data_IF_873633867507
#
_entry.id   IF_873633867507
#
_cell.length_a   1.000
_cell.length_b   1.000
_cell.length_c   1.000
_cell.angle_alpha   90.00
_cell.angle_beta   90.00
_cell.angle_gamma   90.00
#
_symmetry.space_group_name_H-M   'P 1'
#
loop_
_entity.id
_entity.type
_entity.pdbx_description
1 polymer ?
#
# COMPACT_ATOMS: atom_id res chain seq x y z
N UNK A 1 31.84 -36.58 -1.40
CA UNK A 1 30.95 -35.86 -1.86
C UNK A 1 30.57 -34.84 -0.77
N UNK A 2 30.70 -32.75 -1.47
CA UNK A 2 30.62 -32.12 -0.33
C UNK A 2 29.12 -31.72 -0.22
N UNK A 3 28.21 -31.57 0.71
CA UNK A 3 26.92 -31.28 0.51
C UNK A 3 26.90 -29.82 0.74
N UNK A 4 27.19 -28.72 -0.11
CA UNK A 4 27.13 -27.41 0.10
C UNK A 4 27.48 -26.60 -1.46
N UNK A 5 26.25 -26.64 -2.21
CA UNK A 5 26.17 -25.68 -3.16
C UNK A 5 25.06 -25.53 -4.00
N UNK A 6 23.61 -25.61 -3.13
CA UNK A 6 22.13 -25.72 -3.44
C UNK A 6 22.35 -23.92 -3.98
N UNK A 7 21.63 -23.15 -4.37
CA UNK A 7 21.73 -21.84 -4.49
C UNK A 7 20.30 -21.56 -3.53
N UNK A 8 20.14 -20.86 -2.65
CA UNK A 8 19.01 -20.51 -2.10
C UNK A 8 17.89 -20.94 -2.72
N UNK A 9 16.84 -21.59 -2.86
CA UNK A 9 15.87 -22.43 -3.53
C UNK A 9 14.98 -20.77 -3.07
N UNK A 10 14.35 -19.98 -4.26
CA UNK A 10 13.48 -18.72 -3.46
C UNK A 10 12.32 -19.45 -3.36
N UNK A 11 12.18 -19.17 -2.37
CA UNK A 11 11.10 -19.84 -1.17
C UNK A 11 9.99 -19.02 -1.31
N UNK A 12 9.85 -18.20 -2.09
CA UNK A 12 8.90 -17.13 -2.13
C UNK A 12 7.75 -17.99 -3.01
N UNK A 13 6.52 -17.76 -2.40
CA UNK A 13 5.19 -18.63 -3.24
C UNK A 13 4.74 -17.95 -4.94
N UNK A 14 4.38 -18.71 -5.16
CA UNK A 14 4.28 -18.51 -6.84
C UNK A 14 3.40 -16.97 -7.20
N UNK A 15 4.11 -16.03 -7.35
CA UNK A 15 4.01 -14.62 -7.83
C UNK A 15 3.69 -13.91 -6.57
N UNK A 16 5.14 -14.15 -6.13
CA UNK A 16 5.55 -13.08 -4.45
C UNK A 16 6.50 -12.28 -5.38
N UNK A 17 6.77 -10.93 -5.19
CA UNK A 17 8.11 -10.01 -5.66
C UNK A 17 8.83 -9.58 -4.29
N UNK A 18 9.96 -9.94 -4.54
CA UNK A 18 11.04 -9.43 -3.96
C UNK A 18 11.42 -7.80 -4.23
N UNK A 19 11.85 -7.22 -3.55
CA UNK A 19 12.21 -5.34 -3.62
C UNK A 19 13.25 -5.46 -3.39
N UNK A 20 14.28 -6.48 -2.79
CA UNK A 20 15.21 -5.77 -1.99
C UNK A 20 15.19 -5.38 -0.75
N UNK A 21 16.34 -5.44 0.02
CA UNK A 21 16.25 -4.97 0.84
C UNK A 21 15.26 -5.68 2.33
N UNK A 22 14.80 -7.04 1.89
CA UNK A 22 14.19 -7.25 3.40
C UNK A 22 13.03 -6.95 2.89
N UNK A 23 12.58 -6.10 1.82
CA UNK A 23 10.82 -5.66 1.04
C UNK A 23 10.84 -6.73 0.17
N UNK A 24 9.22 -7.36 0.85
CA UNK A 24 8.71 -8.64 -0.42
C UNK A 24 7.61 -8.18 -0.41
N UNK A 25 7.25 -7.90 -1.51
CA UNK A 25 5.29 -8.06 -1.71
C UNK A 25 4.88 -9.73 -2.24
N UNK A 26 3.87 -10.14 -1.22
CA UNK A 26 3.63 -11.38 -1.08
C UNK A 26 2.32 -11.97 -1.99
N UNK A 27 2.31 -13.11 -2.31
CA UNK A 27 1.64 -13.39 -3.29
C UNK A 27 -0.01 -13.32 -3.63
N UNK A 28 -0.28 -12.68 -2.77
CA UNK A 28 -1.94 -12.16 -2.41
C UNK A 28 -2.13 -10.95 -3.16
N UNK A 29 -2.36 -10.89 -4.47
CA UNK A 29 -2.06 -10.15 -6.19
C UNK A 29 -3.39 -10.21 -6.72
N UNK A 30 -3.25 -8.64 -7.27
CA UNK A 30 -4.23 -8.78 -8.45
C UNK A 30 -3.70 -9.72 -9.70
N UNK A 31 -4.64 -10.91 -10.37
CA UNK A 31 -4.02 -11.32 -11.62
C UNK A 31 -3.75 -10.76 -12.61
N UNK A 32 -4.61 -9.64 -12.96
CA UNK A 32 -4.37 -9.15 -14.20
C UNK A 32 -3.78 -7.65 -13.85
N UNK A 33 -3.61 -6.88 -14.89
CA UNK A 33 -3.20 -5.58 -14.92
C UNK A 33 -4.57 -4.53 -14.42
N UNK A 34 -4.50 -3.69 -14.01
CA UNK A 34 -5.97 -3.27 -13.58
C UNK A 34 -5.36 -1.63 -14.00
N UNK A 35 -6.57 -0.97 -14.62
CA UNK A 35 -6.53 0.25 -14.96
C UNK A 35 -7.22 1.30 -13.51
N UNK A 36 -6.43 1.99 -13.38
CA UNK A 36 -6.91 3.42 -12.21
C UNK A 36 -7.71 4.20 -12.37
N UNK A 37 -8.65 4.38 -11.75
CA UNK A 37 -9.91 5.21 -11.83
C UNK A 37 -9.52 6.30 -11.01
N UNK A 38 -10.71 7.48 -11.46
CA UNK A 38 -10.56 8.64 -10.31
C UNK A 38 -9.40 9.21 -9.84
N UNK A 39 -9.16 9.65 -8.63
CA UNK A 39 -8.18 10.86 -7.76
C UNK A 39 -6.90 9.89 -7.25
N UNK A 40 -7.18 8.52 -7.44
CA UNK A 40 -6.13 8.08 -7.38
C UNK A 40 -5.24 7.85 -8.43
N UNK A 41 -5.63 7.85 -9.90
CA UNK A 41 -5.19 7.98 -10.81
C UNK A 41 -4.07 9.21 -10.90
N UNK A 42 -4.95 10.59 -10.58
CA UNK A 42 -4.48 11.98 -10.24
C UNK A 42 -3.74 11.81 -9.57
N UNK A 43 -3.41 11.52 -8.07
CA UNK A 43 -2.21 11.43 -7.02
C UNK A 43 -1.25 10.66 -7.73
N UNK A 44 -1.26 9.40 -8.42
CA UNK A 44 0.14 8.71 -8.99
C UNK A 44 0.61 9.35 -10.55
N UNK A 45 0.07 9.76 -11.47
CA UNK A 45 0.32 10.29 -12.35
C UNK A 45 1.32 11.33 -12.07
N UNK A 46 0.70 12.31 -10.96
CA UNK A 46 1.37 13.57 -9.93
C UNK A 46 2.70 13.09 -9.46
N UNK A 47 2.29 11.90 -8.48
CA UNK A 47 3.65 11.28 -7.55
C UNK A 47 4.94 11.21 -9.11
N UNK A 48 4.24 9.99 -10.03
CA UNK A 48 4.99 9.34 -10.92
C UNK A 48 5.66 11.02 -12.21
N UNK A 49 5.24 11.99 -12.17
CA UNK A 49 5.51 13.21 -13.54
C UNK A 49 5.06 12.20 -14.65
N UNK A 50 3.91 11.89 -14.73
CA UNK A 50 3.77 10.77 -15.82
C UNK A 50 2.14 11.79 -16.90
N UNK A 51 2.07 11.19 -17.62
CA UNK A 51 0.70 12.45 -18.50
C UNK A 51 -0.50 11.46 -18.71
N UNK A 52 -0.13 10.28 -18.29
CA UNK A 52 -1.64 9.19 -18.12
C UNK A 52 -1.26 8.30 -17.28
N UNK A 53 -2.11 7.97 -16.76
CA UNK A 53 -2.24 6.61 -14.97
C UNK A 53 -1.94 5.34 -15.67
N UNK A 54 -1.05 5.30 -15.53
CA UNK A 54 -0.12 3.62 -15.83
C UNK A 54 -1.02 2.71 -15.32
N UNK A 55 -1.01 1.01 -15.77
CA UNK A 55 -1.75 -0.03 -15.46
C UNK A 55 -0.58 -0.47 -14.36
N UNK A 56 -1.25 -0.74 -12.98
CA UNK A 56 -0.86 -1.78 -12.19
C UNK A 56 -1.50 -3.01 -11.59
N UNK A 57 -0.20 -3.36 -11.07
CA UNK A 57 -0.74 -4.64 -10.19
C UNK A 57 -0.99 -4.09 -8.79
N UNK A 58 -2.41 -4.67 -8.11
CA UNK A 58 -2.15 -4.08 -6.50
C UNK A 58 -2.06 -5.66 -5.35
N UNK A 59 -1.42 -4.73 -4.69
CA UNK A 59 -1.13 -6.58 -3.69
C UNK A 59 -1.33 -6.02 -2.35
N UNK A 60 -1.92 -7.00 -1.82
CA UNK A 60 -2.57 -7.35 -0.67
C UNK A 60 -1.58 -7.31 0.67
N UNK A 61 -0.76 -7.96 0.81
CA UNK A 61 0.30 -7.62 1.27
C UNK A 61 1.86 -7.78 1.32
N UNK A 62 2.58 -7.04 2.05
CA UNK A 62 4.12 -6.66 1.85
C UNK A 62 4.52 -6.71 3.32
N UNK A 63 5.52 -7.75 3.25
CA UNK A 63 6.28 -7.84 4.07
C UNK A 63 7.93 -6.51 4.47
N UNK A 64 7.84 -6.35 5.52
CA UNK A 64 8.60 -5.70 6.25
C UNK A 64 10.08 -6.00 6.49
N UNK A 65 11.35 -5.28 6.29
CA UNK A 65 12.84 -5.81 6.92
C UNK A 65 12.76 -6.31 8.20
N UNK A 66 12.09 -5.55 8.77
CA UNK A 66 11.49 -5.90 10.10
C UNK A 66 11.07 -7.09 10.42
N UNK A 67 10.33 -7.96 9.61
CA UNK A 67 9.10 -8.88 9.94
C UNK A 67 7.98 -8.64 9.48
N UNK A 68 7.75 -7.87 9.94
CA UNK A 68 6.62 -7.41 9.96
C UNK A 68 5.41 -7.53 8.88
N UNK A 69 4.06 -7.73 8.75
CA UNK A 69 3.06 -8.19 7.41
C UNK A 69 2.61 -6.92 7.41
N UNK A 70 2.64 -6.41 6.60
CA UNK A 70 1.40 -4.91 6.19
C UNK A 70 0.60 -5.02 5.20
N UNK A 71 -0.60 -4.94 5.74
CA UNK A 71 -1.80 -5.70 5.38
C UNK A 71 -2.46 -4.13 4.38
N UNK A 72 -3.32 -4.27 3.14
CA UNK A 72 -4.04 -3.26 2.41
C UNK A 72 -5.34 -3.48 2.30
N UNK A 73 -5.97 -1.94 2.70
CA UNK A 73 -7.16 -2.54 2.77
C UNK A 73 -8.22 -2.97 1.56
N UNK A 74 -7.35 -2.90 0.23
CA UNK A 74 -8.08 -3.61 -0.88
C UNK A 74 -8.13 -4.71 -0.57
N UNK A 75 -7.88 -5.84 0.12
CA UNK A 75 -8.49 -7.03 0.35
C UNK A 75 -9.51 -6.76 1.62
N UNK A 76 -9.12 -6.30 2.37
CA UNK A 76 -10.10 -5.92 3.30
C UNK A 76 -11.92 -5.49 2.76
N UNK A 77 -11.59 -4.85 2.18
CA UNK A 77 -12.90 -4.36 1.34
C UNK A 77 -13.52 -5.24 0.61
N UNK A 78 -12.41 -6.33 0.16
CA UNK A 78 -13.58 -7.16 -0.68
C UNK A 78 -13.77 -8.43 0.56
N UNK A 79 -14.13 -8.49 1.19
CA UNK A 79 -14.67 -9.16 2.54
C UNK A 79 -15.97 -8.42 2.59
N UNK A 80 -16.68 -9.64 3.35
CA UNK A 80 -18.01 -8.77 4.39
C UNK A 80 -17.65 -7.86 5.46
N UNK A 81 -18.36 -7.11 6.04
CA UNK A 81 -17.66 -6.64 7.00
C UNK A 81 -18.29 -7.04 8.36
N UNK A 82 -18.99 -8.32 8.38
CA UNK A 82 -18.61 -9.18 9.42
C UNK A 82 -17.35 -10.15 9.26
N UNK A 83 -17.00 -10.63 7.93
CA UNK A 83 -15.51 -11.10 7.92
C UNK A 83 -14.24 -10.84 8.30
N UNK A 84 -14.41 -9.36 8.04
CA UNK A 84 -12.96 -8.28 8.58
C UNK A 84 -12.65 -8.12 10.09
N UNK A 85 -11.95 -8.79 10.29
CA UNK A 85 -11.19 -8.93 11.47
C UNK A 85 -9.80 -7.62 11.41
N UNK A 86 -11.29 -6.68 11.80
CA UNK A 86 -10.88 -5.22 12.39
C UNK A 86 -9.13 -4.75 12.99
N UNK A 87 -8.71 -5.85 13.02
CA UNK A 87 -7.52 -5.73 14.19
C UNK A 87 -6.13 -5.45 13.27
N UNK A 88 -5.96 -5.35 11.90
CA UNK A 88 -5.42 -5.15 10.83
C UNK A 88 -5.38 -4.03 9.86
N UNK A 89 -6.04 -3.12 10.27
CA UNK A 89 -6.28 -1.68 9.77
C UNK A 89 -4.49 -1.47 9.85
N UNK A 90 -3.85 -1.01 8.23
CA UNK A 90 -2.73 -0.01 8.24
C UNK A 90 -2.80 0.88 7.27
N UNK A 91 -2.61 1.66 7.52
CA UNK A 91 -2.93 3.61 6.85
C UNK A 91 -2.31 2.91 5.64
N UNK A 92 -2.58 1.95 4.54
CA UNK A 92 -2.53 1.66 2.93
C UNK A 92 -3.71 1.20 2.50
N UNK A 93 -4.08 1.91 1.51
CA UNK A 93 -5.02 1.72 0.73
C UNK A 93 -4.85 0.16 0.24
N UNK A 94 -3.05 -0.05 -0.72
CA UNK A 94 -2.81 -0.88 -1.52
C UNK A 94 -1.47 -0.87 -1.92
N UNK A 95 -0.21 -1.88 -2.09
CA UNK A 95 0.74 -1.67 -2.36
C UNK A 95 0.61 -1.87 -4.46
N UNK A 96 1.67 -1.27 -5.17
CA UNK A 96 1.26 -1.42 -6.07
C UNK A 96 2.91 -1.51 -7.13
N UNK A 97 3.05 -2.65 -7.79
CA UNK A 97 3.80 -2.18 -8.82
C UNK A 97 3.57 -1.85 -9.83
N UNK A 98 3.87 -0.41 -10.54
CA UNK A 98 3.48 -0.26 -11.88
C UNK A 98 3.91 -0.32 -12.96
N UNK A 99 4.02 -0.48 -14.18
CA UNK A 99 4.68 -0.44 -15.38
C UNK A 99 4.88 0.75 -15.90
N UNK A 100 5.73 1.17 -15.82
CA UNK A 100 6.15 2.30 -16.75
C UNK A 100 7.06 2.22 -17.65
N UNK A 101 6.45 2.90 -18.96
CA UNK A 101 7.06 3.14 -19.99
C UNK A 101 8.07 3.61 -19.98
N UNK A 102 9.48 3.43 -20.01
CA UNK A 102 10.74 4.13 -19.75
C UNK A 102 10.77 5.00 -20.82
N UNK A 103 10.32 6.49 -20.89
CA UNK A 103 10.10 7.59 -21.51
C UNK A 103 11.99 7.91 -22.09
N UNK A 104 12.58 6.99 -22.97
CA UNK A 104 13.59 7.56 -23.43
C UNK A 104 13.54 8.80 -24.31
N UNK A 105 13.80 9.37 -24.03
CA UNK A 105 13.97 10.74 -25.12
C UNK A 105 13.90 10.72 -26.49
N UNK A 106 13.49 10.29 -27.36
CA UNK A 106 13.48 9.61 -28.89
C UNK A 106 11.85 9.01 -29.16
N UNK A 107 11.02 10.17 -29.92
CA UNK A 107 9.78 9.29 -30.52
C UNK A 107 8.57 8.69 -30.21
N UNK A 108 7.53 9.60 -30.22
CA UNK A 108 6.22 9.24 -30.35
C UNK A 108 6.04 8.76 -31.65
N UNK A 109 5.76 7.35 -31.98
CA UNK A 109 5.60 6.36 -33.05
C UNK A 109 5.45 4.93 -32.77
N UNK A 110 4.71 3.85 -33.19
CA UNK A 110 4.67 2.68 -33.17
C UNK A 110 4.68 1.48 -32.09
N UNK A 111 3.30 1.00 -32.06
CA UNK A 111 3.21 -0.58 -32.29
C UNK A 111 3.76 -1.65 -31.69
N UNK A 112 4.68 -1.35 -31.28
CA UNK A 112 5.88 -2.65 -30.77
C UNK A 112 5.74 -2.95 -29.29
N UNK A 113 4.42 -3.78 -28.53
CA UNK A 113 4.42 -3.76 -27.40
C UNK A 113 5.02 -5.06 -26.74
N UNK A 114 6.43 -5.48 -27.57
CA UNK A 114 7.05 -7.32 -27.42
C UNK A 114 8.29 -7.04 -26.71
N UNK A 115 9.12 -5.08 -26.89
CA UNK A 115 10.07 -5.23 -26.69
C UNK A 115 10.56 -5.23 -25.54
N UNK A 116 10.94 -5.91 -24.30
CA UNK A 116 11.36 -6.06 -22.86
C UNK A 116 12.25 -4.95 -22.35
N UNK A 117 13.26 -4.19 -22.92
CA UNK A 117 14.04 -3.20 -22.57
C UNK A 117 13.66 -2.04 -22.56
N UNK A 118 11.95 -1.49 -22.59
CA UNK A 118 11.49 -0.24 -22.08
C UNK A 118 10.72 0.03 -21.08
N UNK A 119 10.56 -1.10 -20.22
CA UNK A 119 9.43 -1.07 -18.95
C UNK A 119 10.49 -0.74 -18.16
N UNK A 120 10.35 -0.13 -16.78
CA UNK A 120 10.69 0.21 -15.63
C UNK A 120 9.67 -0.37 -14.74
N UNK A 121 10.06 -1.16 -13.85
CA UNK A 121 9.07 -1.16 -12.58
C UNK A 121 9.07 0.06 -11.73
N UNK A 122 8.41 0.16 -11.01
CA UNK A 122 8.14 1.86 -9.89
C UNK A 122 6.97 0.86 -8.83
N UNK A 123 7.86 0.75 -7.52
CA UNK A 123 7.01 0.05 -6.60
C UNK A 123 6.50 1.04 -5.53
N UNK A 124 5.20 1.06 -5.38
CA UNK A 124 4.39 2.39 -4.80
C UNK A 124 3.62 1.47 -3.59
N UNK A 125 3.41 2.50 -2.28
CA UNK A 125 2.19 2.31 -2.08
C UNK A 125 1.44 3.72 -1.86
N UNK A 126 -0.04 3.37 -2.25
CA UNK A 126 -0.85 4.07 -1.65
C UNK A 126 -1.46 4.44 -0.67
N UNK A 127 -1.70 5.43 0.30
CA UNK A 127 -1.61 5.75 1.44
C UNK A 127 -3.04 6.48 1.81
N UNK A 128 -4.04 6.48 2.82
CA UNK A 128 -5.07 7.83 3.08
C UNK A 128 -4.39 8.49 4.39
N UNK A 129 -4.68 9.40 5.00
CA UNK A 129 -4.13 9.80 6.24
C UNK A 129 -4.74 9.74 7.30
N UNK A 130 -4.72 9.99 8.29
CA UNK A 130 -5.01 9.63 9.62
C UNK A 130 -5.21 11.46 10.34
N UNK A 131 -6.05 11.96 10.52
CA UNK A 131 -5.77 13.29 11.36
C UNK A 131 -4.93 13.06 12.83
N UNK A 132 -4.72 14.11 13.32
CA UNK A 132 -4.14 14.33 14.26
C UNK A 132 -4.83 14.01 15.34
N UNK A 133 -4.31 13.29 16.72
CA UNK A 133 -5.26 12.62 17.60
C UNK A 133 -5.82 13.34 18.57
N UNK A 134 -7.58 13.28 18.25
CA UNK A 134 -8.10 13.96 19.09
C UNK A 134 -7.93 15.05 20.54
N UNK A 135 -7.18 15.81 20.65
CA UNK A 135 -6.72 16.83 21.70
C UNK A 135 -7.39 16.73 23.22
N UNK A 136 -8.60 16.59 23.18
CA UNK A 136 -9.34 15.86 24.16
C UNK A 136 -9.54 14.81 24.90
N UNK A 137 -9.58 13.92 23.96
CA UNK A 137 -9.33 12.43 24.22
C UNK A 137 -8.05 12.38 24.59
N UNK A 138 -6.99 13.01 24.46
CA UNK A 138 -5.56 12.53 24.53
C UNK A 138 -5.00 12.83 25.42
N UNK A 139 -5.44 14.75 25.79
CA UNK A 139 -5.37 14.96 27.33
C UNK A 139 -6.16 14.43 28.87
N UNK A 140 -7.56 14.49 28.22
CA UNK A 140 -8.56 13.40 29.14
C UNK A 140 -7.62 11.57 29.91
N UNK A 141 -6.82 11.52 28.47
CA UNK A 141 -6.44 9.97 29.04
C UNK A 141 -5.14 9.91 29.50
N UNK A 142 -4.07 11.81 29.71
CA UNK A 142 -3.01 11.76 30.00
C UNK A 142 -2.19 11.25 29.01
N UNK A 143 -2.24 11.61 27.88
CA UNK A 143 -1.66 10.94 26.69
C UNK A 143 -1.35 9.46 26.59
N UNK A 144 -2.76 8.67 26.80
CA UNK A 144 -2.34 7.51 26.49
C UNK A 144 -2.95 7.05 25.29
N UNK A 145 -4.69 7.59 25.39
CA UNK A 145 -5.34 7.19 24.13
C UNK A 145 -5.26 8.27 23.24
N UNK A 146 -4.23 8.03 21.83
CA UNK A 146 -3.94 8.79 20.68
C UNK A 146 -5.45 8.40 19.68
N UNK A 147 -6.33 9.15 19.77
CA UNK A 147 -7.74 8.90 18.93
C UNK A 147 -7.92 9.45 17.50
N UNK A 148 -7.92 9.07 16.41
CA UNK A 148 -7.72 9.36 14.85
C UNK A 148 -8.83 9.39 14.11
N UNK A 149 -9.28 10.41 13.18
CA UNK A 149 -10.28 9.88 12.23
C UNK A 149 -9.43 9.48 10.31
N UNK A 150 -10.31 8.66 10.13
CA UNK A 150 -9.37 8.56 8.83
C UNK A 150 -10.08 9.83 7.78
N UNK A 151 -8.99 10.37 6.85
CA UNK A 151 -9.21 11.57 6.48
C UNK A 151 -10.36 11.58 4.90
N UNK A 152 -10.11 9.96 4.74
CA UNK A 152 -10.69 10.09 3.19
C UNK A 152 -10.03 10.47 1.92
N UNK A 153 -10.48 10.50 0.56
CA UNK A 153 -9.99 10.36 -0.40
C UNK A 153 -9.22 12.05 -0.88
N UNK A 154 -9.59 12.86 -0.20
CA UNK A 154 -8.82 14.17 -0.27
C UNK A 154 -7.76 14.48 0.40
N UNK A 155 -7.41 13.14 1.08
CA UNK A 155 -6.42 13.26 1.57
C UNK A 155 -5.02 11.36 1.12
N UNK A 156 -5.11 11.27 -0.18
CA UNK A 156 -4.76 10.30 -0.47
C UNK A 156 -3.37 10.84 -0.97
N UNK A 157 -2.11 9.90 -0.41
CA UNK A 157 -0.84 10.11 -0.86
C UNK A 157 0.16 9.09 -1.55
N UNK A 158 0.99 9.22 -2.37
CA UNK A 158 1.45 7.92 -2.72
C UNK A 158 3.37 8.27 -2.02
N UNK A 159 3.63 7.02 -1.73
CA UNK A 159 4.88 7.24 -0.76
C UNK A 159 5.63 5.45 -1.73
N UNK A 160 7.03 5.59 -1.44
CA UNK A 160 7.72 4.76 -1.82
C UNK A 160 7.44 3.62 -0.67
N UNK A 161 7.70 2.16 -1.53
CA UNK A 161 7.02 0.70 -0.61
C UNK A 161 8.39 1.26 0.35
N UNK A 162 9.57 1.59 0.03
CA UNK A 162 11.05 1.34 0.71
C UNK A 162 11.08 2.78 1.89
N UNK A 163 10.13 3.58 1.87
CA UNK A 163 9.73 4.34 2.72
C UNK A 163 9.19 4.04 4.30
N UNK A 164 8.73 2.63 3.99
CA UNK A 164 7.58 2.22 5.37
C UNK A 164 9.30 1.28 6.05
N UNK A 165 8.91 2.03 7.02
CA UNK A 165 10.14 1.20 7.94
C UNK A 165 9.68 0.29 8.68
N UNK A 166 8.09 0.89 9.38
CA UNK A 166 7.06 0.07 10.32
C UNK A 166 5.48 0.26 10.06
N UNK A 167 4.74 -0.77 10.52
CA UNK A 167 3.09 -0.50 10.41
C UNK A 167 2.59 -0.76 12.01
N UNK A 168 1.89 0.19 12.36
CA UNK A 168 1.08 -0.01 13.46
C UNK A 168 -0.78 -0.24 13.10
N UNK A 169 -0.76 -1.12 13.92
CA UNK A 169 -2.32 -1.79 13.91
C UNK A 169 -3.33 -0.18 14.32
N UNK A 170 -4.24 0.07 13.37
CA UNK A 170 -5.20 1.28 13.72
C UNK A 170 -6.24 0.58 14.16
N UNK A 171 -6.97 0.24 15.36
CA UNK A 171 -7.81 -0.34 16.16
C UNK A 171 -9.26 0.47 16.12
N UNK A 172 -9.85 0.20 15.47
CA UNK A 172 -11.52 0.96 15.32
C UNK A 172 -12.13 0.87 16.92
N UNK A 173 -12.79 1.87 17.15
CA UNK A 173 -13.20 2.28 18.22
C UNK A 173 -14.46 3.19 17.79
N UNK A 174 -15.60 3.44 19.15
CA UNK A 174 -16.44 4.55 18.89
C UNK A 174 -16.69 5.20 20.44
N UNK A 175 -15.73 5.98 20.55
CA UNK A 175 -15.99 6.63 21.94
C UNK A 175 -17.16 7.59 21.58
N UNK A 176 -17.95 8.48 22.88
CA UNK A 176 -18.64 9.35 22.80
C UNK A 176 -18.27 10.46 23.16
N UNK A 177 -18.07 11.40 21.90
CA UNK A 177 -17.77 12.90 22.31
C UNK A 177 -18.63 14.01 21.83
N UNK A 178 -19.12 14.66 23.03
CA UNK A 178 -19.71 16.04 22.83
C UNK A 178 -21.02 15.11 22.62
N UNK A 179 -21.64 13.58 23.42
CA UNK A 179 -22.85 13.32 23.80
C UNK A 179 -23.10 12.89 21.90
N UNK A 180 -21.99 12.44 21.27
CA UNK A 180 -22.27 11.55 19.71
C UNK A 180 -20.58 11.04 20.03
N UNK A 181 -21.66 9.62 19.09
CA UNK A 181 -20.74 8.48 18.96
C UNK A 181 -20.16 9.06 17.57
N UNK A 182 -18.65 8.88 17.71
CA UNK A 182 -17.83 9.01 16.72
C UNK A 182 -17.22 7.80 15.95
N UNK A 183 -16.84 7.14 14.78
CA UNK A 183 -16.05 6.42 14.16
C UNK A 183 -14.59 6.86 14.26
N UNK A 184 -13.83 6.03 15.17
CA UNK A 184 -12.92 6.47 15.59
C UNK A 184 -11.46 5.44 15.29
N UNK A 185 -10.16 6.02 15.48
CA UNK A 185 -9.11 4.59 15.33
C UNK A 185 -8.35 4.80 16.55
N UNK A 186 -7.50 4.14 17.09
CA UNK A 186 -6.90 4.19 18.04
C UNK A 186 -5.46 3.83 17.60
N UNK A 187 -4.21 4.83 17.48
CA UNK A 187 -2.80 4.54 16.86
C UNK A 187 -1.60 4.31 17.62
#
# INVERSE_FOLDING_TARGET
MLPHLDPPKNTNPCASANLGNGYVLLAKCDWYLTTIHREEARVITEYLNLPHAPKIHHWAHLCLPNGQIAQSQFQESQKAPEDIHMARNVKVQYFARLVVRAVDNLSLLDEDLDRPDHFSFTDIALVTLYSQPDANLLNKSYGVLASCTKLGEASLQVIKILDIWSVVAMIPHRPIIHRVAEGRYFC
#
